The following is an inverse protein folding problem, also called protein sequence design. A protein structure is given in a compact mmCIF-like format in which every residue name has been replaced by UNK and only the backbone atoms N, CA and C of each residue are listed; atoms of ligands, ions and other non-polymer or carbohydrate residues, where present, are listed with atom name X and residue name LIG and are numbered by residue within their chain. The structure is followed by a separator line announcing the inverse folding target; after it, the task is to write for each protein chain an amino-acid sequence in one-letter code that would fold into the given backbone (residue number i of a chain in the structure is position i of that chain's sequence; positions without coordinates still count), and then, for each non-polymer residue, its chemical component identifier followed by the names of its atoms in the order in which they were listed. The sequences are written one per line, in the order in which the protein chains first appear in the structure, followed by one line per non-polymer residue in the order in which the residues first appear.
data_IF_908267863608
#
_entry.id   IF_908267863608
#
_cell.length_a   1.000
_cell.length_b   1.000
_cell.length_c   1.000
_cell.angle_alpha   90.00
_cell.angle_beta   90.00
_cell.angle_gamma   90.00
#
_symmetry.space_group_name_H-M   'P 1'
#
loop_
_entity.id
_entity.type
_entity.pdbx_description
1 polymer ?
#
# COMPACT_ATOMS: atom_id res chain seq x y z
N UNK A 1 2.41 14.96 17.91
CA UNK A 1 1.58 14.56 16.93
C UNK A 1 2.54 14.05 15.75
N UNK A 2 3.07 14.72 15.59
CA UNK A 2 4.11 14.34 13.82
C UNK A 2 5.49 13.72 14.32
N UNK A 3 6.44 13.99 15.20
CA UNK A 3 7.50 13.32 15.65
C UNK A 3 7.01 11.56 16.02
N UNK A 4 5.83 11.07 16.82
CA UNK A 4 5.59 9.79 16.72
C UNK A 4 5.16 9.08 15.86
N UNK A 5 4.24 9.91 14.78
CA UNK A 5 4.07 9.47 13.87
C UNK A 5 4.79 8.91 13.00
N UNK A 6 5.84 9.90 12.58
CA UNK A 6 7.31 9.67 11.66
C UNK A 6 8.03 8.77 12.61
N UNK A 7 7.88 8.37 13.61
CA UNK A 7 8.93 7.47 14.19
C UNK A 7 8.28 5.96 14.35
N UNK A 8 6.68 5.97 14.22
CA UNK A 8 6.17 4.54 14.08
C UNK A 8 6.39 4.23 12.28
N UNK A 9 6.48 4.84 11.25
CA UNK A 9 6.18 5.17 9.99
C UNK A 9 8.27 4.60 9.96
N UNK A 10 8.88 4.72 10.38
CA UNK A 10 10.18 4.77 10.61
C UNK A 10 10.49 2.95 10.99
N UNK A 11 9.91 2.93 12.13
CA UNK A 11 9.85 1.25 12.51
C UNK A 11 9.71 0.61 11.61
N UNK A 12 8.01 0.77 11.10
CA UNK A 12 7.83 -0.23 10.47
C UNK A 12 8.05 -0.17 8.80
N UNK A 13 9.17 1.08 8.40
CA UNK A 13 9.86 0.93 7.24
C UNK A 13 11.37 0.18 7.15
N UNK A 14 11.88 0.12 8.43
CA UNK A 14 13.20 0.19 8.47
C UNK A 14 13.84 -1.16 9.64
N UNK A 15 13.07 -0.56 10.94
CA UNK A 15 13.43 -1.38 11.80
C UNK A 15 13.84 -0.65 12.80
N UNK A 16 14.55 -1.21 14.17
CA UNK A 16 14.34 -0.68 15.45
C UNK A 16 15.30 -1.82 15.94
N UNK A 17 16.03 -0.82 16.74
CA UNK A 17 16.98 -2.60 18.03
C UNK A 17 16.37 -3.66 18.35
N UNK A 18 15.13 -3.63 18.21
CA UNK A 18 14.20 -5.14 18.62
C UNK A 18 13.82 -5.78 17.38
N UNK A 19 13.10 -4.56 16.44
CA UNK A 19 12.43 -5.06 14.84
C UNK A 19 13.60 -4.96 13.94
N UNK A 20 13.93 -6.37 13.19
CA UNK A 20 14.50 -6.16 12.02
C UNK A 20 13.50 -5.84 10.38
N UNK A 21 12.95 -5.27 10.51
CA UNK A 21 11.56 -4.49 9.67
C UNK A 21 11.66 -4.90 8.14
N UNK A 22 12.84 -4.04 7.99
CA UNK A 22 13.59 -4.40 7.00
C UNK A 22 13.87 -5.71 6.18
N UNK A 23 14.40 -6.75 7.16
CA UNK A 23 14.58 -7.83 6.92
C UNK A 23 13.64 -8.79 6.65
N UNK A 24 12.64 -8.57 7.51
CA UNK A 24 11.10 -9.06 7.61
C UNK A 24 10.60 -8.94 6.07
N UNK A 25 10.26 -7.75 5.96
CA UNK A 25 9.50 -7.52 4.74
C UNK A 25 10.19 -7.86 3.63
N UNK A 26 11.69 -7.65 3.19
CA UNK A 26 12.30 -8.43 2.33
C UNK A 26 12.47 -10.32 2.39
N UNK A 27 12.46 -10.62 3.37
CA UNK A 27 12.28 -11.99 3.77
C UNK A 27 10.89 -12.37 3.00
N UNK A 28 10.19 -11.58 3.71
CA UNK A 28 8.99 -12.13 3.27
C UNK A 28 8.03 -11.76 2.00
N UNK A 29 8.65 -11.03 1.10
CA UNK A 29 8.80 -10.42 -0.63
C UNK A 29 9.54 -11.69 -1.26
N UNK A 30 10.74 -12.16 -0.99
CA UNK A 30 11.34 -13.41 -1.45
C UNK A 30 11.00 -14.67 -1.08
N UNK A 31 9.72 -14.70 -0.38
CA UNK A 31 8.67 -16.03 -0.30
C UNK A 31 7.34 -15.64 -1.05
N UNK A 32 7.27 -14.65 -1.42
CA UNK A 32 5.32 -14.78 -1.88
C UNK A 32 5.91 -13.86 -3.16
N UNK A 33 6.28 -14.44 -4.26
CA UNK A 33 6.46 -13.17 -5.77
C UNK A 33 5.40 -13.18 -6.30
N UNK A 34 4.66 -13.43 -5.68
CA UNK A 34 2.72 -12.88 -6.26
C UNK A 34 2.71 -11.10 -5.48
N UNK A 35 3.20 -11.19 -4.26
CA UNK A 35 3.44 -9.76 -3.65
C UNK A 35 4.47 -8.69 -4.47
N UNK A 36 3.25 -8.06 -4.94
CA UNK A 36 3.95 -6.72 -5.27
C UNK A 36 4.52 -5.53 -3.95
N UNK A 37 3.87 -5.06 -3.71
CA UNK A 37 4.42 -4.04 -1.98
C UNK A 37 3.57 -4.53 -0.42
N UNK A 38 4.47 -3.74 -0.01
CA UNK A 38 4.04 -3.92 1.65
C UNK A 38 4.34 -2.52 1.81
N UNK A 39 3.31 -2.21 2.91
CA UNK A 39 2.75 -1.07 3.97
C UNK A 39 2.14 -1.38 4.68
N UNK A 40 2.73 -0.29 6.08
CA UNK A 40 2.12 -0.51 7.53
C UNK A 40 0.75 0.05 7.10
N UNK A 41 -0.08 -0.48 8.04
CA UNK A 41 -1.73 -0.53 8.08
C UNK A 41 -1.96 0.72 8.80
N UNK A 42 -3.08 2.06 7.89
CA UNK A 42 -3.18 2.73 8.76
C UNK A 42 -4.72 2.54 9.55
N UNK A 43 -4.49 2.60 10.90
CA UNK A 43 -6.03 2.25 11.95
C UNK A 43 -6.72 3.24 11.98
N UNK A 44 -6.36 4.70 11.13
CA UNK A 44 -7.28 6.00 11.05
C UNK A 44 -7.48 5.89 9.75
N UNK A 45 -7.59 5.22 9.09
CA UNK A 45 -8.43 5.29 7.42
C UNK A 45 -9.67 5.03 7.42
N UNK A 46 -9.89 6.44 7.22
CA UNK A 46 -11.43 7.34 6.98
C UNK A 46 -11.83 6.80 6.31
N UNK A 47 -11.87 5.80 5.59
CA UNK A 47 -12.43 4.84 4.20
C UNK A 47 -12.06 6.06 3.00
N UNK A 48 -12.38 5.59 1.63
CA UNK A 48 -12.50 6.32 0.35
C UNK A 48 -13.35 7.58 0.63
N UNK A 49 -13.33 8.51 0.90
CA UNK A 49 -14.27 10.04 0.99
C UNK A 49 -14.41 10.36 -0.12
N UNK A 50 -13.73 11.52 -1.00
CA UNK A 50 -13.71 12.54 -2.12
C UNK A 50 -12.92 11.29 -3.01
N UNK A 51 -12.44 10.10 -2.94
CA UNK A 51 -11.31 9.14 -4.16
C UNK A 51 -12.28 8.44 -4.21
N UNK A 52 -13.70 8.01 -3.58
CA UNK A 52 -14.59 7.20 -3.92
C UNK A 52 -15.56 7.04 -5.03
N UNK A 53 -15.78 8.30 -5.68
CA UNK A 53 -16.46 8.65 -6.88
C UNK A 53 -15.40 7.87 -8.00
N UNK A 54 -13.96 8.42 -8.13
CA UNK A 54 -13.43 8.43 -8.68
C UNK A 54 -12.80 6.74 -8.95
N UNK A 55 -12.64 6.06 -7.92
CA UNK A 55 -13.14 4.47 -7.55
C UNK A 55 -13.69 3.86 -8.08
N UNK A 56 -15.00 4.69 -7.89
CA UNK A 56 -16.56 3.64 -8.96
C UNK A 56 -16.30 3.58 -10.38
N UNK A 57 -15.63 4.94 -10.57
CA UNK A 57 -15.58 5.76 -12.23
C UNK A 57 -14.74 4.72 -12.87
N UNK A 58 -13.14 4.00 -12.27
CA UNK A 58 -12.01 3.51 -12.58
C UNK A 58 -12.60 1.94 -12.23
N UNK A 59 -13.60 1.40 -11.26
CA UNK A 59 -13.83 -0.02 -11.77
C UNK A 59 -15.00 -0.42 -12.59
N UNK A 60 -15.61 0.49 -12.95
CA UNK A 60 -16.65 0.42 -14.08
C UNK A 60 -15.91 0.06 -15.20
N UNK A 61 -14.43 0.97 -15.54
CA UNK A 61 -13.77 0.36 -16.39
C UNK A 61 -12.70 -0.89 -16.41
N UNK A 62 -12.52 -1.82 -15.41
CA UNK A 62 -12.02 -2.76 -15.02
C UNK A 62 -13.05 -3.72 -14.81
N UNK A 63 -14.38 -4.10 -15.11
CA UNK A 63 -15.11 -4.64 -14.54
C UNK A 63 -15.46 -5.24 -13.40
N UNK A 64 -14.87 -4.26 -12.43
CA UNK A 64 -14.89 -4.44 -10.94
C UNK A 64 -16.80 -4.01 -10.37
N UNK A 65 -16.94 -4.92 -9.52
CA UNK A 65 -18.46 -5.07 -9.51
C UNK A 65 -18.77 -4.29 -7.89
N UNK A 66 -17.66 -4.88 -7.44
CA UNK A 66 -17.79 -4.48 -5.57
C UNK A 66 -16.09 -3.70 -5.37
N UNK A 67 -16.38 -2.45 -4.87
CA UNK A 67 -15.38 -2.09 -4.44
C UNK A 67 -15.61 -2.41 -2.79
N UNK A 68 -14.71 -2.19 -1.99
CA UNK A 68 -14.14 -2.37 -0.65
C UNK A 68 -14.93 -1.00 -0.20
N UNK A 69 -15.34 -0.79 1.23
CA UNK A 69 -16.07 0.72 1.85
C UNK A 69 -14.69 1.35 2.06
N UNK A 70 -14.23 0.38 2.26
CA UNK A 70 -12.22 1.27 3.04
C UNK A 70 -11.12 0.52 1.99
N UNK A 71 -10.46 1.04 1.38
CA UNK A 71 -9.58 0.88 0.40
C UNK A 71 -7.76 1.28 1.20
N UNK A 72 -7.28 0.84 2.38
CA UNK A 72 -5.97 1.25 2.87
C UNK A 72 -4.80 1.83 1.82
N UNK A 73 -4.42 2.39 1.48
CA UNK A 73 -3.83 3.06 0.55
C UNK A 73 -1.96 3.45 1.45
N UNK A 74 -0.92 3.28 0.75
CA UNK A 74 0.73 3.90 1.63
C UNK A 74 0.26 5.35 1.88
N UNK A 75 0.72 5.56 3.43
CA UNK A 75 0.71 7.08 3.74
C UNK A 75 1.71 7.50 3.81
N UNK A 76 2.45 8.61 2.41
CA UNK A 76 3.84 9.13 1.94
C UNK A 76 4.20 7.88 1.40
N UNK A 77 5.84 8.28 1.59
CA UNK A 77 7.00 7.25 0.96
C UNK A 77 7.08 5.92 1.54
N UNK A 78 5.76 5.51 2.49
CA UNK A 78 6.27 4.14 3.34
C UNK A 78 5.87 3.29 3.15
N UNK A 79 6.48 2.64 1.87
CA UNK A 79 6.36 1.44 1.77
C UNK A 79 7.06 0.77 1.13
N UNK A 80 7.56 -0.54 0.87
CA UNK A 80 8.49 -1.19 0.03
C UNK A 80 7.54 -1.86 -1.22
N UNK A 81 8.17 -1.97 -2.38
CA UNK A 81 7.59 -2.25 -3.56
C UNK A 81 8.80 -3.16 -4.53
N UNK A 82 8.56 -4.29 -5.20
CA UNK A 82 9.08 -4.83 -5.92
C UNK A 82 9.65 -4.03 -7.40
N UNK A 83 9.96 -3.97 -7.83
CA UNK A 83 10.45 -3.53 -9.23
C UNK A 83 9.58 -4.07 -10.31
N UNK A 84 8.49 -3.44 -11.08
CA UNK A 84 7.96 -3.55 -11.85
C UNK A 84 5.89 -3.86 -11.18
N UNK A 85 6.19 -3.76 -9.75
CA UNK A 85 5.05 -4.17 -8.82
C UNK A 85 3.78 -3.45 -9.73
N UNK A 86 3.94 -2.47 -10.47
CA UNK A 86 2.94 -1.67 -10.51
C UNK A 86 3.04 -1.67 -12.66
N UNK A 87 3.35 -2.75 -12.98
CA UNK A 87 3.83 -2.69 -14.73
C UNK A 87 2.03 -3.28 -15.03
N UNK A 88 1.31 -4.17 -14.12
CA UNK A 88 0.42 -4.90 -14.74
C UNK A 88 -0.80 -3.38 -14.62
N UNK A 89 -0.51 -2.89 -13.65
CA UNK A 89 -1.56 -1.10 -13.89
C UNK A 89 -1.51 -0.10 -15.24
N UNK A 90 -0.62 -0.46 -15.25
CA UNK A 90 0.06 0.47 -16.72
C UNK A 90 -0.41 -0.41 -17.85
N UNK A 91 -0.31 -1.65 -17.99
CA UNK A 91 -0.25 -2.25 -19.57
C UNK A 91 -1.93 -2.21 -19.84
N UNK A 92 -2.45 -1.89 -18.53
CA UNK A 92 -4.04 -1.70 -19.36
C UNK A 92 -4.64 -1.07 -19.87
N UNK A 93 -3.37 0.39 -20.06
CA UNK A 93 -4.19 1.18 -21.11
C UNK A 93 -5.48 2.00 -20.65
N UNK A 94 -5.59 2.40 -19.59
CA UNK A 94 -6.37 3.12 -18.87
C UNK A 94 -6.10 4.57 -19.35
N UNK A 95 -6.59 5.47 -20.28
CA UNK A 95 -6.63 7.03 -20.76
C UNK A 95 -7.64 7.12 -20.22
#
# INVERSE_FOLDING_TARGET
MAARWREFLLINLLGDTGNAMLDRIASFLLRNSDVGMVFPEDTGCLGSTDNRTEAERLALKLDITKLPEEINFPVGTMFRARQGALTPLYELGLS
#
